data_IF_008610891758
#
_entry.id   IF_008610891758
#
_cell.length_a   1.000
_cell.length_b   1.000
_cell.length_c   1.000
_cell.angle_alpha   90.00
_cell.angle_beta   90.00
_cell.angle_gamma   90.00
#
_symmetry.space_group_name_H-M   'P 1'
#
loop_
_entity.id
_entity.type
_entity.pdbx_description
1 polymer ?
#
# COMPACT_ATOMS: atom_id res chain seq x y z
N UNK A 1 -16.38 -14.16 14.37
CA UNK A 1 -15.63 -14.08 13.34
C UNK A 1 -15.49 -13.34 12.35
N UNK A 2 -15.21 -12.56 12.25
CA UNK A 2 -15.41 -11.77 10.41
C UNK A 2 -15.10 -12.72 9.27
N UNK A 3 -15.84 -13.26 8.54
CA UNK A 3 -15.37 -14.24 7.41
C UNK A 3 -15.46 -12.92 6.44
N UNK A 4 -13.64 -13.28 5.97
CA UNK A 4 -13.41 -12.37 4.88
C UNK A 4 -13.50 -13.03 3.38
N UNK A 5 -14.15 -12.55 2.30
CA UNK A 5 -14.82 -13.52 1.38
C UNK A 5 -14.14 -12.45 0.29
N UNK A 6 -13.55 -13.20 -0.92
CA UNK A 6 -13.02 -12.29 -2.31
C UNK A 6 -13.97 -13.38 -3.36
N UNK A 7 -14.77 -12.57 -4.04
CA UNK A 7 -15.18 -13.35 -5.18
C UNK A 7 -14.48 -12.71 -6.44
N UNK A 8 -14.29 -13.27 -7.36
CA UNK A 8 -14.04 -12.86 -9.05
C UNK A 8 -15.22 -13.90 -9.65
N UNK A 9 -16.05 -12.84 -10.82
CA UNK A 9 -17.62 -13.70 -11.63
C UNK A 9 -18.47 -13.47 -10.52
N UNK A 10 -19.04 -14.55 -10.58
CA UNK A 10 -20.31 -15.39 -9.82
C UNK A 10 -20.35 -16.07 -8.72
N UNK A 11 -18.74 -16.36 -8.56
CA UNK A 11 -18.30 -17.38 -7.49
C UNK A 11 -17.41 -16.51 -6.24
N UNK A 12 -17.82 -17.82 -4.79
CA UNK A 12 -16.32 -16.92 -4.14
C UNK A 12 -15.33 -17.40 -4.55
N UNK A 13 -13.85 -17.12 -4.33
CA UNK A 13 -12.98 -17.50 -4.98
C UNK A 13 -11.85 -17.61 -4.04
N UNK A 14 -11.75 -17.24 -2.95
CA UNK A 14 -10.96 -17.38 -1.41
C UNK A 14 -11.82 -16.93 -0.34
N UNK A 15 -11.32 -17.64 0.75
CA UNK A 15 -12.26 -17.67 2.37
C UNK A 15 -11.03 -17.10 3.27
N UNK A 16 -11.03 -16.50 4.23
CA UNK A 16 -10.41 -17.26 5.74
C UNK A 16 -10.69 -18.58 6.03
N UNK A 17 -9.13 -19.52 6.29
CA UNK A 17 -8.09 -18.76 6.49
C UNK A 17 -6.88 -18.04 5.53
N UNK A 18 -7.29 -18.54 4.51
CA UNK A 18 -6.06 -17.93 3.68
C UNK A 18 -5.66 -16.47 3.17
N UNK A 19 -6.83 -15.42 3.99
CA UNK A 19 -6.11 -14.28 4.22
C UNK A 19 -6.76 -13.92 4.81
N UNK A 20 -6.56 -12.48 5.68
CA UNK A 20 -6.82 -11.46 6.87
C UNK A 20 -7.34 -10.41 6.45
N UNK A 21 -8.11 -9.76 6.51
CA UNK A 21 -8.79 -8.05 6.32
C UNK A 21 -7.97 -7.54 4.80
N UNK A 22 -7.92 -7.97 4.10
CA UNK A 22 -7.83 -7.38 2.35
C UNK A 22 -8.21 -5.86 3.00
N UNK A 23 -7.35 -5.17 2.37
CA UNK A 23 -7.24 -3.72 1.44
C UNK A 23 -6.90 -3.48 0.09
N UNK A 24 -5.94 -4.26 -0.17
CA UNK A 24 -5.93 -4.18 -1.89
C UNK A 24 -5.50 -5.35 -2.40
N UNK A 25 -6.02 -5.62 -3.49
CA UNK A 25 -5.73 -6.50 -4.18
C UNK A 25 -4.95 -6.80 -5.98
N UNK A 26 -3.97 -6.84 -6.50
CA UNK A 26 -3.74 -7.42 -7.75
C UNK A 26 -3.42 -8.85 -8.28
N UNK A 27 -2.97 -8.73 -9.86
CA UNK A 27 -3.13 -10.71 -10.38
C UNK A 27 -1.60 -10.03 -10.86
N UNK A 28 -1.38 -11.36 -11.13
CA UNK A 28 0.31 -11.63 -11.79
C UNK A 28 -0.15 -12.52 -12.74
N UNK A 29 1.25 -12.33 -13.73
CA UNK A 29 0.72 -12.93 -14.91
C UNK A 29 0.81 -14.40 -15.18
N UNK A 30 0.94 -15.17 -13.46
CA UNK A 30 0.26 -16.12 -13.35
C UNK A 30 -1.18 -16.41 -12.98
N UNK A 31 -1.97 -15.39 -13.30
CA UNK A 31 -3.10 -15.36 -12.35
C UNK A 31 -3.21 -15.82 -10.76
N UNK A 32 -2.16 -15.90 -10.40
CA UNK A 32 -2.70 -15.87 -8.91
C UNK A 32 -2.82 -14.54 -8.02
N UNK A 33 -3.43 -14.23 -7.07
CA UNK A 33 -3.97 -13.19 -6.58
C UNK A 33 -3.14 -13.13 -5.64
N UNK A 34 -2.30 -11.88 -5.57
CA UNK A 34 -2.06 -11.28 -4.63
C UNK A 34 -2.91 -10.19 -3.65
N UNK A 35 -2.95 -9.94 -1.99
CA UNK A 35 -3.44 -9.23 -1.52
C UNK A 35 -2.47 -8.74 -0.53
N UNK A 36 -2.50 -7.18 -0.02
CA UNK A 36 -2.48 -6.69 0.74
C UNK A 36 -2.99 -6.70 2.00
N UNK A 37 -2.68 -7.48 3.28
CA UNK A 37 -3.53 -7.83 4.66
C UNK A 37 -3.60 -5.94 5.39
N UNK A 38 -4.56 -5.58 5.86
CA UNK A 38 -4.26 -4.78 6.92
C UNK A 38 -4.68 -4.93 7.94
N UNK A 39 -4.32 -6.06 8.59
CA UNK A 39 -4.60 -6.64 10.04
C UNK A 39 -4.70 -5.43 11.20
N UNK A 40 -3.61 -4.58 10.66
CA UNK A 40 -3.01 -3.64 12.20
C UNK A 40 -3.82 -2.28 12.07
N UNK A 41 -4.57 -2.50 10.83
CA UNK A 41 -5.48 -1.11 10.27
C UNK A 41 -6.30 -0.38 11.86
N UNK A 42 -6.07 0.94 12.14
CA UNK A 42 -6.13 1.52 12.98
C UNK A 42 -6.10 1.03 14.49
N UNK A 43 -5.25 0.64 14.84
CA UNK A 43 -4.91 -0.19 15.65
C UNK A 43 -4.31 0.88 17.16
N UNK A 44 -4.28 1.81 17.00
CA UNK A 44 -4.26 3.12 17.38
C UNK A 44 -5.13 3.75 18.36
N UNK A 45 -6.42 3.60 17.80
CA UNK A 45 -6.97 4.52 18.04
C UNK A 45 -8.49 3.51 18.93
N UNK A 46 -8.15 1.57 19.07
CA UNK A 46 -8.51 0.67 19.45
C UNK A 46 -10.05 0.70 18.70
N UNK A 47 -10.42 1.15 17.33
CA UNK A 47 -11.42 0.61 16.24
C UNK A 47 -10.82 -0.86 15.82
N UNK A 48 -10.15 -1.42 16.21
CA UNK A 48 -9.99 -2.62 16.07
C UNK A 48 -9.16 -3.50 16.80
N UNK A 49 -10.22 -3.77 17.59
CA UNK A 49 -9.90 -4.50 18.61
C UNK A 49 -9.24 -6.38 18.26
N UNK A 50 -9.80 -6.97 17.18
CA UNK A 50 -8.99 -7.92 16.63
C UNK A 50 -8.21 -8.51 16.43
N UNK A 51 -8.10 -9.36 15.92
CA UNK A 51 -6.19 -10.31 15.68
C UNK A 51 -5.10 -8.84 15.28
N UNK A 52 -4.24 -8.77 15.56
CA UNK A 52 -3.16 -8.04 15.28
C UNK A 52 -1.94 -9.27 14.88
N UNK A 53 -1.20 -8.42 13.98
CA UNK A 53 0.25 -9.44 14.03
C UNK A 53 1.62 -8.20 14.60
N UNK A 54 1.94 -8.33 14.98
CA UNK A 54 3.20 -7.88 16.19
C UNK A 54 4.65 -7.81 15.40
N UNK A 55 4.49 -8.55 14.11
CA UNK A 55 5.67 -8.28 13.48
C UNK A 55 5.28 -7.30 11.91
N UNK A 56 4.14 -6.60 12.05
CA UNK A 56 3.33 -6.09 11.21
C UNK A 56 2.74 -6.93 9.90
N UNK A 57 2.04 -6.15 9.30
CA UNK A 57 0.91 -6.32 8.08
C UNK A 57 1.77 -7.67 7.30
N UNK A 58 0.87 -7.89 5.97
CA UNK A 58 1.30 -9.31 5.63
C UNK A 58 1.27 -9.19 4.01
N UNK A 59 2.02 -9.43 3.07
CA UNK A 59 1.51 -9.52 1.43
C UNK A 59 1.51 -11.19 1.32
N UNK A 60 0.25 -11.39 0.87
CA UNK A 60 0.14 -13.15 0.25
C UNK A 60 0.11 -13.40 -0.84
N UNK A 61 0.16 -14.54 -1.25
CA UNK A 61 -0.28 -14.91 -2.51
C UNK A 61 -1.30 -15.78 -2.51
N UNK A 62 -2.37 -15.73 -3.07
CA UNK A 62 -3.83 -16.81 -3.11
C UNK A 62 -3.71 -17.81 -4.31
N UNK A 63 -3.36 -18.87 -4.46
CA UNK A 63 -3.42 -20.12 -5.78
C UNK A 63 -4.65 -20.77 -5.48
N UNK A 64 -5.53 -20.46 -6.78
CA UNK A 64 -6.19 -21.31 -7.54
C UNK A 64 -5.33 -22.44 -7.99
N UNK A 65 -5.22 -23.78 -8.05
CA UNK A 65 -4.34 -24.59 -8.37
C UNK A 65 -4.96 -25.85 -9.18
N UNK A 66 -5.78 -25.63 -9.22
CA UNK A 66 -6.44 -27.08 -10.22
C UNK A 66 -7.24 -26.05 -11.34
N UNK A 67 -7.59 -25.06 -11.32
CA UNK A 67 -8.35 -23.69 -12.08
C UNK A 67 -9.80 -24.23 -11.75
N UNK A 68 -10.27 -24.24 -11.41
CA UNK A 68 -11.74 -24.72 -10.60
C UNK A 68 -12.53 -23.45 -10.36
N UNK A 69 -11.63 -21.90 -10.14
CA UNK A 69 -12.00 -21.06 -9.73
C UNK A 69 -12.10 -20.78 -8.67
N UNK A 70 -11.94 -21.59 -7.21
CA UNK A 70 -11.75 -21.54 -5.62
C UNK A 70 -10.27 -21.31 -5.64
N UNK A 71 -9.67 -20.64 -4.62
CA UNK A 71 -8.41 -20.56 -4.07
C UNK A 71 -8.05 -21.64 -3.32
N UNK A 72 -7.62 -22.53 -2.97
CA UNK A 72 -6.87 -23.40 -1.76
C UNK A 72 -5.74 -23.24 -1.46
N UNK A 73 -5.10 -22.76 -1.82
CA UNK A 73 -3.72 -22.14 -0.93
C UNK A 73 -3.28 -20.77 -1.00
N UNK A 74 -2.72 -20.51 0.09
CA UNK A 74 -2.19 -19.13 0.40
C UNK A 74 -0.32 -19.30 0.70
N UNK A 75 0.31 -18.57 0.41
CA UNK A 75 1.50 -18.37 0.23
C UNK A 75 1.88 -16.97 1.20
N UNK A 76 2.63 -16.67 2.36
CA UNK A 76 2.92 -15.22 2.72
C UNK A 76 4.57 -15.18 1.83
N UNK A 77 4.14 -13.84 1.41
CA UNK A 77 5.38 -13.27 0.40
C UNK A 77 6.48 -12.59 1.46
N UNK A 78 5.78 -12.07 2.20
CA UNK A 78 6.09 -11.13 3.11
C UNK A 78 5.19 -10.38 4.28
N UNK A 79 6.02 -10.47 5.10
CA UNK A 79 5.40 -9.87 6.77
C UNK A 79 6.72 -8.95 7.09
N UNK A 80 6.33 -7.84 7.47
CA UNK A 80 7.59 -6.57 7.58
C UNK A 80 6.92 -5.56 8.31
N UNK A 81 7.55 -5.10 9.41
CA UNK A 81 7.77 -4.17 10.75
C UNK A 81 6.61 -2.88 10.14
N UNK A 82 7.21 -2.43 8.77
CA UNK A 82 6.84 -1.21 7.69
C UNK A 82 5.78 -1.62 7.36
N UNK A 83 5.03 -2.69 7.42
CA UNK A 83 3.96 -2.92 6.65
C UNK A 83 2.65 -2.27 7.56
N UNK A 84 2.23 -1.39 7.91
CA UNK A 84 1.36 -0.77 9.23
C UNK A 84 0.08 -0.70 8.46
N UNK A 85 -1.30 -1.45 8.38
CA UNK A 85 -2.23 -1.17 7.39
C UNK A 85 -2.19 -0.73 5.70
N UNK A 86 -1.05 -1.29 5.08
CA UNK A 86 -1.17 -1.26 3.63
C UNK A 86 -2.62 -0.89 2.84
N UNK A 87 -2.43 0.19 2.20
CA UNK A 87 -3.79 0.87 1.42
C UNK A 87 -3.51 0.41 -0.43
N UNK A 88 -2.60 -0.29 -0.88
CA UNK A 88 -2.32 -0.43 -2.19
C UNK A 88 -1.34 -1.66 -2.52
N UNK A 89 -1.25 -2.46 -3.38
CA UNK A 89 -0.11 -3.27 -3.93
C UNK A 89 -0.37 -2.75 -5.86
N UNK A 90 1.08 -3.65 -6.08
CA UNK A 90 1.19 -3.42 -7.70
C UNK A 90 2.33 -4.24 -7.85
N UNK A 91 1.89 -5.53 -8.17
CA UNK A 91 2.85 -6.92 -8.98
C UNK A 91 3.39 -6.74 -10.58
N UNK A 92 4.39 -6.22 -10.56
CA UNK A 92 4.62 -6.13 -11.53
C UNK A 92 6.40 -6.44 -12.13
N UNK A 93 5.90 -8.13 -13.08
CA UNK A 93 7.27 -8.71 -13.12
C UNK A 93 7.91 -9.11 -11.59
N UNK A 94 9.06 -9.18 -11.19
CA UNK A 94 9.20 -9.89 -10.14
C UNK A 94 9.30 -8.71 -9.09
N UNK A 95 9.07 -7.44 -9.18
CA UNK A 95 8.54 -6.27 -7.85
C UNK A 95 7.13 -6.41 -7.41
N UNK A 96 7.37 -5.93 -6.57
CA UNK A 96 5.70 -5.57 -5.65
C UNK A 96 6.34 -5.17 -4.65
N UNK A 97 5.02 -3.52 -5.52
CA UNK A 97 4.98 -2.69 -4.93
C UNK A 97 3.81 -2.24 -3.85
N UNK A 98 4.07 -1.79 -2.68
CA UNK A 98 3.33 -1.75 -1.42
C UNK A 98 3.23 -0.10 -0.98
N UNK A 99 1.72 0.52 -1.34
CA UNK A 99 1.74 1.49 -0.65
C UNK A 99 0.76 1.62 0.71
N UNK A 100 1.86 2.15 1.48
CA UNK A 100 1.87 1.88 2.96
C UNK A 100 2.57 3.00 4.23
N UNK A 101 1.50 4.24 4.46
CA UNK A 101 1.95 4.89 4.79
C UNK A 101 3.22 5.25 5.78
N UNK A 102 4.39 5.76 6.41
CA UNK A 102 4.83 6.73 5.09
C UNK A 102 5.49 6.36 3.81
N UNK A 103 5.76 5.13 3.73
CA UNK A 103 6.13 4.68 2.50
C UNK A 103 5.41 4.07 1.17
N UNK A 104 6.42 4.43 0.22
CA UNK A 104 5.79 3.44 -0.46
C UNK A 104 6.61 2.21 -0.97
N UNK A 105 7.16 1.07 -0.68
CA UNK A 105 7.52 -0.25 -0.85
C UNK A 105 7.89 -1.00 -1.90
N UNK A 106 9.21 -1.33 -1.88
CA UNK A 106 9.34 -2.19 -2.89
C UNK A 106 9.90 -3.42 -2.39
N UNK A 107 9.35 -4.35 -3.03
CA UNK A 107 10.00 -6.18 -2.75
C UNK A 107 10.25 -7.05 -3.99
N UNK A 108 11.55 -7.34 -3.98
CA UNK A 108 12.11 -7.80 -5.22
C UNK A 108 12.25 -8.94 -4.81
N UNK A 109 11.45 -9.82 -5.48
CA UNK A 109 11.86 -11.43 -5.46
C UNK A 109 12.61 -11.70 -7.04
N UNK A 110 14.11 -11.93 -6.78
CA UNK A 110 14.88 -12.08 -7.71
C UNK A 110 14.75 -13.63 -8.30
N UNK A 111 14.94 -14.61 -7.60
CA UNK A 111 15.24 -16.02 -7.94
C UNK A 111 13.72 -16.65 -8.24
N UNK A 112 12.45 -16.52 -8.03
CA UNK A 112 11.51 -16.73 -8.34
C UNK A 112 10.48 -17.60 -7.18
N UNK A 113 11.09 -17.45 -5.80
CA UNK A 113 10.92 -18.37 -4.44
C UNK A 113 10.06 -18.19 -3.55
N UNK A 114 8.94 -16.68 -4.52
CA UNK A 114 7.52 -16.24 -3.44
C UNK A 114 8.30 -15.38 -2.64
N UNK A 115 9.58 -15.51 -2.52
CA UNK A 115 10.23 -14.43 -1.00
C UNK A 115 10.58 -12.98 -1.53
N UNK A 116 10.68 -12.08 -0.85
CA UNK A 116 11.62 -10.92 -0.93
C UNK A 116 12.96 -11.13 -0.78
N UNK A 117 13.96 -10.95 -1.92
CA UNK A 117 15.40 -11.19 -1.63
C UNK A 117 15.76 -9.71 -1.49
N UNK A 118 15.05 -8.48 -1.66
CA UNK A 118 15.60 -7.07 -1.10
C UNK A 118 14.28 -6.22 -0.98
N UNK A 119 14.68 -5.33 0.15
CA UNK A 119 13.24 -4.48 0.05
C UNK A 119 14.06 -3.04 -0.40
N UNK A 120 13.20 -1.85 -0.73
CA UNK A 120 13.80 -0.56 -1.04
C UNK A 120 12.69 0.29 -0.29
N UNK A 121 13.13 1.42 -0.21
CA UNK A 121 12.03 2.56 0.06
C UNK A 121 11.80 3.63 -0.95
N UNK A 122 11.17 3.42 -2.26
CA UNK A 122 11.15 4.04 -3.03
C UNK A 122 10.94 5.48 -3.35
N UNK A 123 9.52 5.62 -2.34
CA UNK A 123 8.91 6.89 -2.13
C UNK A 123 8.76 7.11 -0.30
N UNK A 124 9.18 8.52 0.73
CA UNK A 124 9.16 8.16 1.45
C UNK A 124 8.44 9.87 2.33
N UNK A 125 7.92 9.69 3.21
CA UNK A 125 7.05 11.46 4.16
C UNK A 125 5.64 11.92 3.72
N UNK A 126 4.91 10.49 3.01
CA UNK A 126 3.40 10.12 3.23
C UNK A 126 2.86 10.30 4.62
N UNK A 127 1.85 11.39 4.95
CA UNK A 127 1.00 10.99 6.06
C UNK A 127 -0.28 10.25 5.92
N UNK A 128 -0.34 10.30 6.94
CA UNK A 128 -1.79 9.10 7.38
C UNK A 128 -1.15 7.94 7.45
N UNK A 129 0.03 7.55 8.22
CA UNK A 129 0.21 6.59 9.17
C UNK A 129 -0.92 5.85 9.46
N UNK A 130 -1.18 4.21 9.20
CA UNK A 130 -2.00 3.61 9.78
C UNK A 130 -3.80 4.49 9.78
N UNK A 131 -3.91 4.73 8.40
CA UNK A 131 -5.14 5.59 8.40
C UNK A 131 -5.47 5.70 7.00
N UNK A 132 -7.11 5.50 6.97
CA UNK A 132 -7.36 5.66 5.46
C UNK A 132 -7.45 6.47 4.87
N UNK A 133 -6.72 7.43 5.16
CA UNK A 133 -6.62 8.52 4.36
C UNK A 133 -5.25 9.11 4.02
N UNK A 134 -4.61 7.96 3.67
CA UNK A 134 -2.57 8.06 3.79
C UNK A 134 -2.70 7.94 2.30
N UNK A 135 -1.15 6.81 2.07
CA UNK A 135 -0.75 6.57 0.90
C UNK A 135 -1.75 5.49 0.60
N UNK A 136 -2.26 5.73 -0.73
CA UNK A 136 -3.48 4.47 -1.71
C UNK A 136 -3.19 3.85 -2.36
N UNK A 137 -3.57 3.43 -3.45
CA UNK A 137 -3.56 2.64 -4.17
C UNK A 137 -1.79 3.25 -5.14
N UNK A 138 -1.56 1.94 -5.65
CA UNK A 138 -0.21 2.01 -6.80
C UNK A 138 -0.17 1.16 -7.65
N UNK A 139 -0.55 1.98 -9.24
CA UNK A 139 -0.96 0.77 -10.07
C UNK A 139 0.18 1.07 -11.18
N UNK A 140 0.61 0.16 -12.22
CA UNK A 140 1.10 0.44 -13.17
C UNK A 140 0.67 1.34 -14.63
N UNK A 141 0.90 2.64 -15.18
CA UNK A 141 0.94 3.13 -15.86
C UNK A 141 0.88 3.02 -17.51
N UNK A 142 -0.20 3.23 -18.35
CA UNK A 142 -0.15 2.48 -19.74
C UNK A 142 1.70 3.42 -20.61
N UNK A 143 2.16 4.30 -19.84
CA UNK A 143 3.59 5.25 -19.97
C UNK A 143 4.76 4.55 -19.18
N UNK A 144 4.80 3.46 -18.82
CA UNK A 144 5.68 2.26 -17.75
C UNK A 144 5.90 3.22 -16.75
N UNK A 145 5.43 4.67 -16.27
CA UNK A 145 5.01 4.93 -14.57
C UNK A 145 4.30 4.38 -13.55
N UNK A 146 4.68 4.81 -12.75
CA UNK A 146 3.63 4.30 -11.52
C UNK A 146 3.08 5.52 -10.77
N UNK A 147 1.30 5.35 -11.08
CA UNK A 147 0.41 6.15 -10.71
C UNK A 147 0.02 5.71 -9.14
N UNK A 148 -0.34 6.76 -7.96
CA UNK A 148 -0.85 6.47 -6.76
C UNK A 148 -1.62 7.50 -6.37
N UNK A 149 -2.35 7.58 -5.07
CA UNK A 149 -3.17 8.50 -4.60
C UNK A 149 -2.64 8.62 -3.38
N UNK A 150 -2.88 9.59 -2.90
CA UNK A 150 -2.82 10.15 -1.67
C UNK A 150 -4.02 10.66 -1.00
N UNK A 151 -4.47 10.49 0.07
CA UNK A 151 -5.42 10.82 0.82
C UNK A 151 -5.43 12.18 1.31
N UNK A 152 -6.03 12.86 2.09
CA UNK A 152 -6.09 14.29 2.97
C UNK A 152 -5.70 13.97 4.62
N UNK A 153 -4.54 13.18 4.88
CA UNK A 153 -4.09 13.04 6.18
C UNK A 153 -3.30 13.56 5.96
N UNK A 154 -2.55 14.05 5.16
CA UNK A 154 -1.19 14.81 5.33
C UNK A 154 -0.61 15.63 6.51
N UNK A 155 0.09 16.49 6.42
CA UNK A 155 0.77 16.83 5.38
C UNK A 155 1.62 15.91 5.00
N UNK A 156 1.73 15.87 3.60
CA UNK A 156 2.66 14.68 2.49
C UNK A 156 3.97 15.88 2.37
N UNK A 157 5.86 15.41 2.94
CA UNK A 157 6.19 16.00 2.23
C UNK A 157 7.15 14.97 2.09
N UNK A 158 7.30 14.52 0.83
CA UNK A 158 7.83 13.87 -0.18
C UNK A 158 9.03 14.14 -1.15
N UNK A 159 10.44 13.35 -0.75
CA UNK A 159 11.18 14.17 -1.93
C UNK A 159 11.63 13.24 -2.88
N UNK A 160 11.81 13.51 -4.02
CA UNK A 160 12.13 12.15 -5.39
C UNK A 160 13.36 11.85 -5.10
N UNK A 161 13.79 10.51 -5.99
CA UNK A 161 15.65 10.80 -5.46
C UNK A 161 16.33 11.66 -6.60
N UNK A 162 15.51 12.57 -7.29
CA UNK A 162 16.27 13.67 -8.47
C UNK A 162 15.94 14.48 -7.66
N UNK A 163 15.57 14.98 -6.34
CA UNK A 163 15.27 16.41 -5.94
C UNK A 163 14.15 16.70 -5.79
N UNK A 164 13.17 16.36 -6.70
CA UNK A 164 12.42 17.45 -6.56
C UNK A 164 11.28 16.81 -5.11
N UNK A 165 10.48 18.09 -4.87
CA UNK A 165 9.66 17.66 -3.51
C UNK A 165 8.22 18.26 -3.18
N UNK A 166 7.47 17.04 -3.27
CA UNK A 166 6.22 17.39 -3.04
C UNK A 166 5.99 17.91 -1.58
N UNK A 167 5.19 18.89 -1.66
CA UNK A 167 4.58 19.51 -0.43
C UNK A 167 3.16 19.67 -0.39
N UNK A 168 2.56 19.04 0.98
CA UNK A 168 0.51 19.17 0.57
C UNK A 168 0.43 19.06 1.96
N UNK A 169 -0.52 20.24 2.53
CA UNK A 169 -0.78 20.26 3.68
C UNK A 169 -2.09 19.54 4.00
N UNK A 170 -2.26 19.02 5.05
CA UNK A 170 -3.89 18.07 5.47
C UNK A 170 -4.63 19.30 5.59
N UNK A 171 -6.13 18.57 5.24
CA UNK A 171 -7.56 19.09 5.61
C UNK A 171 -7.89 18.80 7.21
N UNK A 172 -7.25 17.83 7.61
CA UNK A 172 -7.56 17.61 9.36
C UNK A 172 -6.57 18.36 10.02
N UNK A 173 -7.56 18.79 11.13
CA UNK A 173 -7.13 20.31 12.33
C UNK A 173 -6.62 19.40 13.62
N UNK A 174 -7.50 17.98 13.54
CA UNK A 174 -7.09 17.43 14.85
C UNK A 174 -6.95 16.19 14.52
N UNK A 175 -5.73 16.21 15.47
CA UNK A 175 -5.28 14.52 14.93
C UNK A 175 -3.93 14.24 14.17
N UNK A 176 -3.74 15.56 13.22
CA UNK A 176 -2.69 15.67 12.35
C UNK A 176 -1.31 16.08 12.65
N UNK A 177 -0.08 15.99 11.84
CA UNK A 177 1.35 16.05 12.85
C UNK A 177 1.39 17.84 13.17
N UNK A 178 1.92 18.09 14.06
CA UNK A 178 1.78 19.37 14.69
C UNK A 178 1.93 20.11 13.62
N UNK A 179 1.10 21.63 13.90
CA UNK A 179 0.92 22.89 13.23
C UNK A 179 2.15 23.66 12.41
N UNK A 180 3.29 23.12 13.36
CA UNK A 180 4.55 23.55 11.98
C UNK A 180 4.77 22.90 10.69
N UNK A 181 4.11 21.28 10.93
CA UNK A 181 4.46 20.70 9.50
C UNK A 181 3.10 20.90 8.49
N UNK A 182 2.30 21.04 8.65
CA UNK A 182 1.10 21.56 8.38
C UNK A 182 1.04 23.09 7.97
N UNK A 183 1.80 23.89 7.84
CA UNK A 183 2.18 25.06 6.66
C UNK A 183 1.09 25.24 5.98
N UNK A 184 0.21 25.94 5.85
CA UNK A 184 -0.35 26.66 4.44
C UNK A 184 0.63 27.86 4.08
N UNK A 185 0.79 27.51 2.69
CA UNK A 185 1.22 28.13 1.81
C UNK A 185 2.79 27.69 1.77
N UNK A 186 3.21 25.95 2.19
CA UNK A 186 4.44 24.87 1.70
C UNK A 186 4.20 25.07 0.03
N UNK A 187 5.16 25.39 -0.94
CA UNK A 187 5.49 25.04 -2.13
C UNK A 187 6.13 23.59 -2.51
N UNK A 188 5.40 23.13 -3.48
CA UNK A 188 6.00 21.82 -3.86
C UNK A 188 7.25 22.75 -5.08
N UNK A 189 8.14 21.63 -5.54
CA UNK A 189 9.39 22.20 -6.58
C UNK A 189 8.51 22.73 -7.89
N UNK A 190 7.33 22.17 -7.98
CA UNK A 190 6.77 23.35 -9.41
C UNK A 190 5.85 24.23 -8.97
N UNK A 191 6.09 24.69 -7.45
CA UNK A 191 5.95 25.85 -7.16
C UNK A 191 4.61 26.49 -7.02
N UNK A 192 3.67 25.23 -6.78
CA UNK A 192 2.19 24.85 -6.58
C UNK A 192 2.36 24.67 -5.15
N UNK A 193 1.06 25.18 -4.63
CA UNK A 193 0.38 24.91 -3.23
C UNK A 193 -0.46 23.90 -3.22
N UNK A 194 -0.41 22.88 -2.30
CA UNK A 194 -1.17 21.71 -2.73
C UNK A 194 -2.37 21.07 -1.37
N UNK A 195 -3.23 20.87 -0.94
CA UNK A 195 -3.47 20.66 -0.06
C UNK A 195 -5.15 19.11 -0.07
N UNK A 196 -5.07 18.55 0.60
CA UNK A 196 -5.83 17.48 0.55
C UNK A 196 -5.48 16.17 -0.72
N UNK A 197 -6.52 15.22 -0.78
CA UNK A 197 -6.04 14.41 -1.34
C UNK A 197 -5.51 14.46 -3.40
N UNK A 198 -4.18 14.25 -3.74
CA UNK A 198 -3.60 13.92 -4.72
C UNK A 198 -3.94 12.53 -5.63
N UNK A 199 -3.35 12.88 -6.68
CA UNK A 199 -3.10 11.71 -7.66
C UNK A 199 -1.57 12.06 -7.99
N UNK A 200 -0.76 11.05 -7.48
CA UNK A 200 0.62 11.32 -8.17
C UNK A 200 1.22 10.43 -9.47
N UNK A 201 2.04 10.68 -9.94
CA UNK A 201 3.04 10.17 -10.94
C UNK A 201 4.05 9.60 -10.33
N UNK A 202 5.28 8.65 -10.59
CA UNK A 202 6.40 8.54 -10.58
C UNK A 202 6.98 7.57 -11.77
N UNK A 203 8.15 6.80 -10.97
CA UNK A 203 8.79 5.97 -11.83
C UNK A 203 9.36 5.12 -11.20
N UNK A 204 9.72 3.80 -11.39
CA UNK A 204 10.19 2.51 -10.65
C UNK A 204 11.94 3.22 -10.30
N UNK A 205 12.25 4.48 -10.75
CA UNK A 205 13.43 4.48 -9.81
C UNK A 205 13.63 5.88 -8.97
N UNK A 206 11.73 5.87 -8.61
CA UNK A 206 11.90 7.01 -7.33
C UNK A 206 12.33 8.60 -7.98
N UNK A 207 11.89 8.98 -8.98
CA UNK A 207 11.82 10.08 -10.04
C UNK A 207 10.35 10.77 -10.04
#
# INVERSE_FOLDING_TARGET
>A
GCVTRCFLGDGEFALTPLFYNPAAIDVDEKSRVWVAEAVNYRQWNGRNPGKHFDAGDRVVIVSDEDGDGIAETSKVFVQDPDLIAPLGIAVIGNKVYVSCSPHLLVYTDKDGDDRPDSKEVLYTGFGGRDHDHGLHSVVAGPDGGLWFAVGNAGPHVVTAKDGWTLRSGSLYRDGGPKAADNQPGLRSSDGQVWTGGLVLRGDAQGR
#
